data_IF_084036901272
#
_entry.id   IF_084036901272
#
_cell.length_a   1.000
_cell.length_b   1.000
_cell.length_c   1.000
_cell.angle_alpha   90.00
_cell.angle_beta   90.00
_cell.angle_gamma   90.00
#
_symmetry.space_group_name_H-M   'P 1'
#
loop_
_entity.id
_entity.type
_entity.pdbx_description
1 polymer ?
#
# COMPACT_ATOMS: atom_id res chain seq x y z
N UNK A 1 11.51 1.19 0.93
CA UNK A 1 10.19 1.35 1.69
C UNK A 1 8.92 0.63 1.48
N UNK A 2 8.03 0.32 1.33
CA UNK A 2 6.87 -0.44 0.48
C UNK A 2 7.10 -1.51 -0.34
N UNK A 3 7.68 -1.96 -1.04
CA UNK A 3 8.60 -3.00 -1.78
C UNK A 3 8.96 -3.85 -1.11
N UNK A 4 9.78 -3.25 -0.17
CA UNK A 4 10.79 -4.36 0.70
C UNK A 4 9.65 -4.80 1.72
N UNK A 5 8.96 -3.92 2.56
CA UNK A 5 7.88 -4.58 2.88
C UNK A 5 7.35 -5.44 2.65
N UNK A 6 6.49 -6.01 1.13
CA UNK A 6 5.89 -6.51 0.09
C UNK A 6 6.74 -7.78 0.21
N UNK A 7 8.10 -8.06 0.31
CA UNK A 7 9.16 -9.28 -0.32
C UNK A 7 8.81 -9.45 1.21
N UNK A 8 9.54 -8.86 2.28
CA UNK A 8 9.84 -9.29 3.73
C UNK A 8 8.06 -9.74 3.93
N UNK A 9 7.01 -10.02 3.28
CA UNK A 9 5.97 -10.89 3.72
C UNK A 9 5.33 -11.82 2.74
N UNK A 10 6.30 -11.71 1.68
CA UNK A 10 6.37 -13.18 0.66
C UNK A 10 5.70 -12.21 -0.71
N UNK A 11 4.91 -11.24 -0.56
CA UNK A 11 3.69 -11.01 -1.76
C UNK A 11 4.89 -10.98 -3.18
N UNK A 12 4.11 -11.29 -4.17
CA UNK A 12 4.32 -11.47 -5.83
C UNK A 12 4.27 -10.29 -6.27
N UNK A 13 5.55 -9.68 -6.79
CA UNK A 13 5.22 -8.43 -7.51
C UNK A 13 3.59 -8.39 -8.89
N UNK A 14 3.18 -9.41 -8.83
CA UNK A 14 1.60 -9.14 -9.56
C UNK A 14 0.56 -8.87 -9.32
N UNK A 15 0.67 -8.67 -7.56
CA UNK A 15 -0.11 -7.95 -7.02
C UNK A 15 0.03 -6.68 -6.56
N UNK A 16 0.97 -6.08 -7.04
CA UNK A 16 1.35 -4.54 -6.92
C UNK A 16 0.37 -3.57 -7.74
N UNK A 17 -0.21 -2.84 -7.13
CA UNK A 17 -1.46 -1.86 -7.71
C UNK A 17 -0.51 -0.42 -7.59
N UNK A 18 -0.05 0.11 -8.94
CA UNK A 18 0.49 1.48 -8.48
C UNK A 18 0.54 2.34 -9.75
N UNK A 19 0.85 3.31 -10.35
CA UNK A 19 0.62 4.15 -11.07
C UNK A 19 0.99 3.22 -13.25
N UNK A 20 0.31 3.56 -13.81
CA UNK A 20 -0.90 4.92 -13.92
C UNK A 20 -2.29 4.18 -13.05
N UNK A 21 -2.34 2.76 -12.92
CA UNK A 21 -3.65 2.14 -12.70
C UNK A 21 -4.40 2.80 -11.40
N UNK A 22 -3.19 3.57 -10.37
CA UNK A 22 -3.88 4.01 -9.00
C UNK A 22 -3.03 4.82 -9.10
N UNK A 23 -3.33 6.27 -8.23
CA UNK A 23 -2.07 7.22 -7.53
C UNK A 23 -1.64 6.75 -5.96
N UNK A 24 -2.51 5.45 -5.75
CA UNK A 24 -2.03 5.18 -4.06
C UNK A 24 -1.41 3.84 -4.13
N UNK A 25 0.26 3.88 -4.31
CA UNK A 25 0.62 2.17 -4.56
C UNK A 25 0.09 1.44 -3.17
N UNK A 26 0.01 0.09 -3.74
CA UNK A 26 -0.98 -0.87 -2.54
C UNK A 26 -0.49 -2.07 -3.18
N UNK A 27 -0.45 -2.61 -2.49
CA UNK A 27 -0.43 -4.64 -2.99
C UNK A 27 -2.31 -5.02 -2.39
N UNK A 28 -2.69 -5.79 -3.42
CA UNK A 28 -3.83 -6.08 -2.68
C UNK A 28 -3.26 -7.48 -2.19
N UNK A 29 -3.91 -8.00 -0.76
CA UNK A 29 -3.65 -8.72 -0.23
C UNK A 29 -5.00 -9.35 0.72
N UNK A 30 -4.72 -10.81 0.82
CA UNK A 30 -6.11 -11.14 1.75
C UNK A 30 -5.59 -11.41 3.31
N UNK A 31 -7.20 -11.76 3.60
CA UNK A 31 -6.82 -11.47 5.27
C UNK A 31 -5.31 -12.29 5.91
N UNK A 32 -5.33 -13.51 5.36
CA UNK A 32 -3.93 -14.17 5.97
C UNK A 32 -2.66 -13.23 5.63
N UNK A 33 -2.42 -12.34 4.85
CA UNK A 33 -1.38 -11.86 4.17
C UNK A 33 -0.99 -10.12 5.40
N UNK A 34 -2.88 -9.95 5.69
CA UNK A 34 -2.68 -9.00 6.48
C UNK A 34 -2.11 -9.13 7.83
N UNK A 35 -2.51 -10.10 8.49
CA UNK A 35 -2.45 -10.75 9.92
C UNK A 35 -1.04 -11.24 9.80
N UNK A 36 -0.28 -11.40 8.71
CA UNK A 36 1.51 -11.80 8.85
C UNK A 36 1.94 -10.29 8.84
N UNK A 37 0.80 -8.85 8.00
CA UNK A 37 1.80 -7.72 7.86
C UNK A 37 1.42 -7.09 9.48
N UNK A 38 0.46 -7.68 10.15
CA UNK A 38 0.60 -6.83 11.34
C UNK A 38 1.72 -7.44 12.39
N UNK A 39 2.01 -8.66 12.41
CA UNK A 39 2.76 -9.54 12.94
C UNK A 39 4.25 -8.61 12.55
N UNK A 40 4.37 -8.83 11.69
CA UNK A 40 6.02 -8.24 11.30
C UNK A 40 5.64 -6.55 11.41
N UNK A 41 4.75 -5.60 11.98
CA UNK A 41 4.87 -4.44 12.83
C UNK A 41 4.13 -3.79 11.39
N UNK A 42 3.38 -3.79 10.45
CA UNK A 42 2.62 -3.04 9.98
C UNK A 42 1.44 -2.73 11.23
N UNK A 43 0.75 -0.99 10.94
CA UNK A 43 -0.25 -0.36 11.48
C UNK A 43 -1.24 -0.95 11.68
N UNK A 44 -2.33 -1.45 12.03
CA UNK A 44 -4.10 -1.53 11.45
C UNK A 44 -4.12 0.15 11.39
N UNK A 45 -5.34 0.36 10.44
CA UNK A 45 -5.66 1.78 10.48
C UNK A 45 -6.94 2.01 9.92
N UNK A 46 -7.77 2.86 10.61
CA UNK A 46 -8.88 2.98 9.97
C UNK A 46 -9.21 3.56 8.75
N UNK A 47 -10.44 3.81 8.01
CA UNK A 47 -10.57 4.49 6.60
C UNK A 47 -9.71 6.01 6.62
N UNK A 48 -10.34 6.79 7.75
CA UNK A 48 -10.09 8.01 7.71
C UNK A 48 -8.84 8.19 8.24
N UNK A 49 -8.03 7.39 8.83
CA UNK A 49 -6.53 7.41 9.32
C UNK A 49 -5.80 7.41 7.67
N UNK A 50 -6.04 6.25 6.88
CA UNK A 50 -5.53 5.87 5.47
C UNK A 50 -5.44 7.23 4.68
N UNK A 51 -6.61 8.11 4.59
CA UNK A 51 -7.02 9.06 4.02
C UNK A 51 -5.94 10.61 4.42
N UNK A 52 -6.04 10.71 5.73
CA UNK A 52 -5.14 11.33 6.13
C UNK A 52 -4.00 11.47 6.23
N UNK A 53 -3.33 9.71 6.40
CA UNK A 53 -1.64 10.04 5.82
C UNK A 53 -1.45 9.69 4.22
N UNK A 54 -2.73 9.71 3.79
CA UNK A 54 -2.58 9.68 2.04
C UNK A 54 -2.08 11.32 2.00
N UNK A 55 -3.07 12.20 2.28
CA UNK A 55 -3.05 13.42 1.94
C UNK A 55 -1.87 14.13 2.35
N UNK A 56 -1.19 13.49 3.59
CA UNK A 56 0.29 14.13 3.83
C UNK A 56 1.05 13.35 3.29
N UNK A 57 1.01 12.87 2.50
CA UNK A 57 2.19 11.74 1.72
C UNK A 57 2.08 11.89 0.51
N UNK A 58 0.53 12.90 0.20
CA UNK A 58 0.84 12.92 -1.66
C UNK A 58 1.84 13.00 -2.74
N UNK A 59 2.20 12.58 -3.07
CA UNK A 59 3.48 12.95 -4.31
C UNK A 59 2.59 13.78 -5.03
N UNK A 60 3.27 14.89 -6.14
CA UNK A 60 2.70 16.05 -7.01
C UNK A 60 2.94 15.17 -8.19
N UNK A 61 1.90 14.89 -8.50
CA UNK A 61 1.32 14.65 -10.12
C UNK A 61 0.99 12.77 -9.63
N UNK A 62 0.93 11.82 -9.29
CA UNK A 62 1.07 10.84 -8.65
C UNK A 62 -0.49 10.46 -9.59
N UNK A 63 -1.80 11.10 -10.41
CA UNK A 63 -1.80 10.84 -11.29
C UNK A 63 -1.39 11.43 -12.31
N UNK A 64 -1.08 11.37 -13.06
CA UNK A 64 -0.39 12.15 -14.53
C UNK A 64 -2.29 11.69 -14.98
N UNK A 65 -3.57 11.89 -15.00
CA UNK A 65 -4.66 11.87 -15.43
C UNK A 65 -4.62 12.47 -17.11
N UNK A 66 -4.85 12.05 -18.24
CA UNK A 66 -4.84 12.54 -19.39
C UNK A 66 -5.68 13.47 -19.23
#
# INVERSE_FOLDING_TARGET
ELHRFATELGLKRSSYQGPPKTSAPHYDITGFERDRAVRLGAIECSREEIVAIFRRVRVPNGKIRP
#
